data_IF_253270207768
#
_entry.id   IF_253270207768
#
_cell.length_a   1.000
_cell.length_b   1.000
_cell.length_c   1.000
_cell.angle_alpha   90.00
_cell.angle_beta   90.00
_cell.angle_gamma   90.00
#
_symmetry.space_group_name_H-M   'P 1'
#
loop_
_entity.id
_entity.type
_entity.pdbx_description
1 polymer ?
#
# COMPACT_ATOMS: atom_id res chain seq x y z
N UNK A 1 3.44 36.58 -10.16
CA UNK A 1 4.02 36.05 -10.52
C UNK A 1 3.50 34.67 -10.07
N UNK A 2 3.47 33.44 -11.23
CA UNK A 2 2.76 32.63 -10.86
C UNK A 2 3.53 31.55 -10.34
N UNK A 3 2.82 31.12 -9.39
CA UNK A 3 3.59 29.53 -8.61
C UNK A 3 3.46 28.72 -9.62
N UNK A 4 5.09 28.25 -9.97
CA UNK A 4 5.53 27.00 -10.92
C UNK A 4 4.88 26.38 -10.09
N UNK A 5 3.39 25.81 -10.67
CA UNK A 5 2.91 24.26 -9.87
C UNK A 5 3.39 23.35 -10.45
N UNK A 6 4.57 22.89 -9.79
CA UNK A 6 5.25 21.59 -9.74
C UNK A 6 4.39 20.25 -9.53
N UNK A 7 3.49 19.59 -10.60
CA UNK A 7 3.01 18.21 -10.75
C UNK A 7 4.20 17.65 -10.96
N UNK A 8 4.19 16.52 -10.77
CA UNK A 8 5.40 15.31 -10.99
C UNK A 8 4.45 14.71 -10.35
N UNK A 9 4.82 13.17 -11.49
CA UNK A 9 3.91 12.12 -11.44
C UNK A 9 5.10 11.00 -11.82
N UNK A 10 5.11 9.75 -11.34
CA UNK A 10 6.16 8.70 -11.27
C UNK A 10 5.63 7.38 -11.26
N UNK A 11 5.93 6.44 -11.70
CA UNK A 11 5.67 4.71 -11.54
C UNK A 11 6.50 4.09 -10.94
N UNK A 12 6.24 3.14 -10.16
CA UNK A 12 6.73 1.79 -9.50
C UNK A 12 6.34 1.19 -10.02
N UNK A 13 6.60 -0.04 -11.04
CA UNK A 13 6.59 -0.81 -11.39
C UNK A 13 6.21 -2.44 -10.48
N UNK A 14 5.60 -2.96 -10.08
CA UNK A 14 5.43 -4.05 -8.92
C UNK A 14 5.36 -5.58 -9.60
N UNK A 15 6.48 -6.00 -9.48
CA UNK A 15 6.80 -7.40 -9.70
C UNK A 15 6.50 -8.66 -8.54
N UNK A 16 6.32 -9.34 -9.25
CA UNK A 16 5.90 -10.88 -8.35
C UNK A 16 7.43 -11.03 -7.21
N UNK A 17 7.32 -10.90 -5.89
CA UNK A 17 8.39 -11.44 -5.26
C UNK A 17 7.92 -13.02 -5.36
N UNK A 18 7.43 -13.43 -4.22
CA UNK A 18 6.60 -15.04 -4.01
C UNK A 18 5.70 -15.45 -4.72
N UNK A 19 6.06 -16.65 -4.91
CA UNK A 19 5.22 -17.86 -5.60
C UNK A 19 4.19 -17.70 -4.87
N UNK A 20 2.91 -18.38 -5.59
CA UNK A 20 1.60 -19.15 -4.92
C UNK A 20 0.82 -17.54 -4.41
N UNK A 21 0.60 -16.54 -4.43
CA UNK A 21 -0.33 -15.44 -4.77
C UNK A 21 -0.31 -15.08 -6.02
N UNK A 22 0.05 -15.82 -7.00
CA UNK A 22 -0.63 -15.50 -8.36
C UNK A 22 -2.04 -16.08 -8.90
N UNK A 23 -3.24 -15.94 -9.53
CA UNK A 23 -4.17 -16.13 -9.71
C UNK A 23 -4.11 -17.17 -10.51
N UNK A 24 -3.06 -17.58 -10.96
CA UNK A 24 -2.95 -18.93 -12.06
C UNK A 24 -1.33 -18.93 -12.54
N UNK A 25 -0.81 -20.07 -13.22
CA UNK A 25 0.11 -20.88 -13.16
C UNK A 25 0.80 -20.07 -14.41
N UNK A 26 -0.72 -19.55 -15.25
CA UNK A 26 0.19 -18.68 -16.95
C UNK A 26 -0.34 -17.07 -16.44
N UNK A 27 -0.50 -16.75 -15.62
CA UNK A 27 -0.99 -15.28 -14.90
C UNK A 27 0.32 -14.52 -13.74
N UNK A 28 1.61 -14.43 -14.13
CA UNK A 28 2.32 -13.64 -13.43
C UNK A 28 1.50 -12.47 -12.60
N UNK A 29 1.39 -12.00 -11.24
CA UNK A 29 1.46 -11.46 -10.21
C UNK A 29 1.93 -9.54 -10.95
N UNK A 30 1.29 -8.77 -11.46
CA UNK A 30 1.65 -7.43 -11.90
C UNK A 30 0.78 -6.42 -11.49
N UNK A 31 1.44 -5.32 -11.32
CA UNK A 31 0.73 -4.19 -10.88
C UNK A 31 1.42 -2.84 -10.92
N UNK A 32 1.50 -1.83 -10.64
CA UNK A 32 2.17 -0.53 -10.59
C UNK A 32 1.34 0.18 -8.73
N UNK A 33 2.83 1.15 -8.54
CA UNK A 33 1.97 2.73 -7.51
C UNK A 33 2.37 3.35 -8.49
N UNK A 34 1.56 4.50 -8.78
CA UNK A 34 1.51 5.71 -9.04
C UNK A 34 1.24 7.02 -8.26
N UNK A 35 2.28 7.74 -8.30
CA UNK A 35 2.75 8.87 -6.94
C UNK A 35 2.54 9.99 -8.12
N UNK A 36 1.99 10.83 -7.53
CA UNK A 36 1.45 12.11 -8.19
C UNK A 36 1.39 13.25 -6.80
N UNK A 37 2.58 13.65 -7.28
CA UNK A 37 2.38 15.38 -6.63
C UNK A 37 1.97 16.64 -7.25
N UNK A 38 1.52 16.90 -6.72
CA UNK A 38 0.37 18.70 -6.99
C UNK A 38 -0.49 19.08 -6.32
N UNK A 39 0.38 20.68 -5.57
CA UNK A 39 -0.24 21.36 -5.02
C UNK A 39 0.03 21.06 -3.26
N UNK A 40 1.23 20.52 -2.84
CA UNK A 40 1.84 20.41 -1.34
C UNK A 40 0.82 18.84 -1.14
N UNK A 41 0.08 18.51 -2.51
CA UNK A 41 -0.63 17.00 -1.79
C UNK A 41 0.48 15.92 -2.73
N UNK A 42 -0.08 14.86 -2.20
CA UNK A 42 0.43 13.21 -2.88
C UNK A 42 -0.74 12.32 -2.95
N UNK A 43 -0.87 12.01 -4.48
CA UNK A 43 -1.75 11.33 -4.38
C UNK A 43 -1.16 10.22 -4.65
N UNK A 44 -1.58 8.46 -3.70
CA UNK A 44 -0.52 7.33 -4.07
C UNK A 44 -2.14 6.65 -5.04
N UNK A 45 -1.83 5.64 -5.91
CA UNK A 45 -2.39 4.86 -6.75
C UNK A 45 -1.64 3.62 -6.70
N UNK A 46 -2.55 2.74 -6.11
CA UNK A 46 -2.35 1.78 -6.20
C UNK A 46 -2.72 0.39 -7.02
N UNK A 47 -2.44 0.06 -8.14
CA UNK A 47 -3.20 -1.20 -8.98
C UNK A 47 -2.35 -2.51 -9.58
N UNK A 48 -3.13 -3.77 -8.88
CA UNK A 48 -2.37 -5.09 -9.14
C UNK A 48 -3.68 -5.68 -9.81
N UNK A 49 -3.08 -6.84 -10.66
CA UNK A 49 -3.94 -7.71 -11.52
C UNK A 49 -3.13 -9.11 -11.19
N UNK A 50 -4.15 -10.02 -11.34
CA UNK A 50 -3.61 -11.44 -11.16
C UNK A 50 -3.49 -11.82 -10.11
N UNK A 51 -3.45 -11.24 -8.76
CA UNK A 51 -3.25 -11.65 -7.49
C UNK A 51 -4.35 -12.45 -6.76
N UNK A 52 -4.23 -13.40 -6.27
CA UNK A 52 -5.28 -14.60 -5.54
C UNK A 52 -6.20 -13.82 -4.46
N UNK A 53 -7.17 -13.84 -4.35
CA UNK A 53 -8.32 -13.21 -3.23
C UNK A 53 -7.62 -14.26 -1.91
N UNK A 54 -7.40 -14.17 -1.03
CA UNK A 54 -7.38 -14.47 -0.16
C UNK A 54 -8.08 -14.19 1.57
N UNK A 55 -8.46 -15.29 2.28
CA UNK A 55 -8.97 -14.58 3.60
C UNK A 55 -8.78 -12.96 4.30
N UNK A 56 -6.93 -13.88 4.62
CA UNK A 56 -6.23 -12.55 5.13
C UNK A 56 -5.65 -11.22 4.54
N UNK A 57 -6.32 -10.20 4.64
CA UNK A 57 -5.73 -9.00 3.85
C UNK A 57 -4.69 -8.78 3.30
N UNK A 58 -4.65 -8.12 1.94
CA UNK A 58 -3.27 -8.13 1.45
C UNK A 58 -2.80 -6.20 2.36
N UNK A 59 -1.53 -5.72 2.06
CA UNK A 59 -1.22 -4.53 2.88
C UNK A 59 -0.60 -3.84 2.10
N UNK A 60 -0.77 -2.60 1.42
CA UNK A 60 0.06 -1.97 0.63
C UNK A 60 0.89 -0.92 1.61
N UNK A 61 2.30 -1.21 1.35
CA UNK A 61 3.44 -0.44 2.20
C UNK A 61 4.15 0.07 1.08
N UNK A 62 4.42 1.43 1.39
CA UNK A 62 5.80 2.30 0.79
C UNK A 62 7.05 2.32 1.43
N UNK A 63 8.21 2.15 1.04
CA UNK A 63 9.52 1.78 1.52
C UNK A 63 10.04 3.42 1.02
N UNK A 64 10.68 4.38 2.20
CA UNK A 64 11.90 4.72 2.37
C UNK A 64 13.04 4.95 2.52
N UNK A 65 13.87 4.98 1.78
CA UNK A 65 15.56 4.65 1.91
C UNK A 65 16.15 5.67 1.45
N UNK A 66 15.38 7.06 0.93
CA UNK A 66 16.30 8.22 0.70
C UNK A 66 16.65 9.04 1.74
N UNK A 67 17.62 9.85 1.87
CA UNK A 67 17.66 10.92 2.48
C UNK A 67 17.97 10.26 4.48
N UNK A 68 18.33 9.24 4.09
CA UNK A 68 18.92 8.74 5.44
C UNK A 68 18.06 7.84 6.27
N UNK A 69 16.87 8.28 5.61
CA UNK A 69 15.01 7.10 6.30
C UNK A 69 15.63 5.92 5.74
N UNK A 70 15.13 4.76 6.74
CA UNK A 70 14.74 3.98 6.50
C UNK A 70 13.64 3.24 7.33
N UNK A 71 12.55 3.50 6.70
CA UNK A 71 10.69 3.38 7.39
C UNK A 71 10.26 2.30 6.17
N UNK A 72 9.20 1.66 6.70
CA UNK A 72 8.09 1.24 5.91
C UNK A 72 6.73 2.01 6.49
N UNK A 73 5.98 2.71 5.41
CA UNK A 73 4.84 3.26 5.65
C UNK A 73 3.55 2.08 5.74
N UNK A 74 2.79 2.11 6.26
CA UNK A 74 1.37 1.39 6.17
C UNK A 74 0.66 1.80 5.52
N UNK A 75 0.11 1.95 4.59
CA UNK A 75 -0.60 2.72 3.95
C UNK A 75 -2.00 2.73 3.93
N UNK A 76 -2.78 0.93 3.96
CA UNK A 76 -3.92 0.69 4.61
C UNK A 76 -3.95 -1.08 4.03
N UNK A 77 -5.25 -1.80 4.17
CA UNK A 77 -5.66 -2.87 3.61
C UNK A 77 -5.65 -2.82 1.95
N UNK A 78 -5.69 -4.06 1.46
CA UNK A 78 -5.73 -4.28 0.08
C UNK A 78 -6.58 -5.43 -0.16
N UNK A 79 -7.72 -5.24 -0.32
CA UNK A 79 -9.15 -6.57 -0.80
C UNK A 79 -9.03 -6.40 -2.41
N UNK A 80 -8.64 -7.91 -2.56
CA UNK A 80 -8.52 -8.24 -3.80
C UNK A 80 -10.08 -9.05 -3.86
N UNK A 81 -10.64 -8.28 -5.60
CA UNK A 81 -11.65 -8.35 -6.30
C UNK A 81 -11.84 -10.42 -6.25
N UNK A 82 -13.01 -10.65 -7.18
CA UNK A 82 -12.95 -12.12 -7.06
C UNK A 82 -12.46 -12.15 -8.68
N UNK A 83 -11.84 -10.99 -9.43
CA UNK A 83 -11.42 -11.30 -10.80
C UNK A 83 -9.49 -11.36 -10.63
N UNK A 84 -8.95 -11.16 -9.16
CA UNK A 84 -7.90 -10.95 -8.94
C UNK A 84 -7.13 -9.89 -9.17
N UNK A 85 -8.10 -8.68 -8.86
CA UNK A 85 -7.50 -7.06 -9.19
C UNK A 85 -7.81 -6.30 -7.93
N UNK A 86 -7.07 -5.27 -7.98
CA UNK A 86 -7.52 -4.46 -7.05
C UNK A 86 -7.15 -3.22 -7.00
N UNK A 87 -7.81 -1.68 -7.35
CA UNK A 87 -7.48 -0.04 -7.65
C UNK A 87 -7.70 0.45 -6.31
N UNK A 88 -6.85 0.81 -5.82
CA UNK A 88 -7.48 2.00 -4.35
C UNK A 88 -6.16 3.05 -4.48
N UNK A 89 -6.66 4.56 -4.48
CA UNK A 89 -6.54 5.59 -4.16
C UNK A 89 -6.19 6.08 -2.68
N UNK A 90 -4.73 6.61 -2.24
CA UNK A 90 -4.99 7.68 -1.00
C UNK A 90 -4.43 8.93 -1.61
N UNK A 91 -5.10 10.34 -0.35
CA UNK A 91 -4.35 11.40 -1.11
C UNK A 91 -3.89 11.81 0.56
N UNK A 92 -2.93 12.33 0.88
CA UNK A 92 -1.79 12.35 1.99
C UNK A 92 -1.17 14.04 1.47
N UNK A 93 -0.66 14.79 2.53
CA UNK A 93 0.47 15.89 2.49
C UNK A 93 1.44 15.82 2.12
N UNK A 94 1.87 16.37 1.03
CA UNK A 94 3.68 15.78 0.73
C UNK A 94 4.88 15.76 1.90
N UNK A 95 4.46 16.03 2.88
CA UNK A 95 5.40 15.95 3.86
C UNK A 95 4.86 15.18 4.84
N UNK A 96 3.33 14.62 5.21
CA UNK A 96 3.01 13.58 5.97
C UNK A 96 2.54 12.50 5.18
N UNK A 97 3.00 11.80 4.64
CA UNK A 97 2.64 10.11 4.30
C UNK A 97 2.00 9.66 4.85
N UNK A 98 0.89 9.08 4.97
CA UNK A 98 0.11 8.09 5.73
C UNK A 98 0.30 8.48 7.05
N UNK A 99 0.41 9.97 7.50
CA UNK A 99 0.38 10.26 8.43
C UNK A 99 1.48 10.13 9.75
N UNK A 100 2.75 9.72 8.98
CA UNK A 100 4.31 9.86 9.77
C UNK A 100 5.15 10.74 9.45
N UNK A 101 4.93 12.16 9.32
CA UNK A 101 6.00 13.08 9.22
C UNK A 101 7.08 12.90 8.07
N UNK A 102 6.47 12.08 7.32
CA UNK A 102 8.02 11.45 5.82
C UNK A 102 7.30 12.30 4.70
N UNK A 103 8.35 12.68 4.28
CA UNK A 103 7.66 13.55 2.86
C UNK A 103 8.15 12.33 1.76
N UNK A 104 7.18 12.79 0.43
CA UNK A 104 6.94 11.81 -0.41
C UNK A 104 8.16 11.55 -1.02
N UNK A 105 9.45 12.53 -0.91
CA UNK A 105 10.30 12.63 -2.11
C UNK A 105 10.99 11.38 -1.42
N UNK A 106 11.22 11.10 -0.09
CA UNK A 106 11.72 9.58 0.70
C UNK A 106 11.58 8.75 0.27
N UNK A 107 10.59 8.28 -0.76
CA UNK A 107 10.06 7.15 -1.05
C UNK A 107 10.58 6.89 -2.28
N UNK A 108 11.35 5.10 -2.10
CA UNK A 108 12.25 4.57 -3.04
C UNK A 108 11.54 3.29 -3.78
N UNK A 109 10.55 2.99 -3.35
CA UNK A 109 10.06 1.95 -3.65
C UNK A 109 8.56 1.43 -3.19
N UNK A 110 7.69 0.67 -3.11
CA UNK A 110 6.12 0.24 -2.86
C UNK A 110 6.40 -1.28 -2.66
N UNK A 111 5.55 -2.19 -2.42
CA UNK A 111 5.18 -3.04 -2.31
C UNK A 111 3.93 -3.75 -1.82
N UNK A 112 3.26 -4.72 -1.77
CA UNK A 112 2.21 -5.63 -1.50
C UNK A 112 2.49 -6.32 -0.65
N UNK A 113 2.42 -6.86 0.41
CA UNK A 113 2.73 -7.23 1.30
C UNK A 113 1.56 -8.24 2.06
N UNK A 114 2.23 -9.24 2.93
CA UNK A 114 1.82 -9.78 4.15
C UNK A 114 2.25 -10.03 5.47
N UNK A 115 1.46 -9.68 6.44
CA UNK A 115 2.52 -9.62 7.72
C UNK A 115 1.18 -10.91 8.71
N UNK A 116 2.47 -11.40 8.55
CA UNK A 116 2.19 -13.09 9.60
C UNK A 116 3.30 -13.00 10.52
N UNK A 117 2.98 -12.79 11.76
CA UNK A 117 3.28 -13.21 12.84
C UNK A 117 4.19 -11.26 12.97
N UNK A 118 5.23 -11.51 13.13
CA UNK A 118 6.29 -10.50 13.10
C UNK A 118 6.88 -10.39 11.49
N UNK A 119 6.84 -11.67 10.68
CA UNK A 119 7.43 -11.51 9.41
C UNK A 119 6.82 -10.35 8.04
N UNK A 120 7.27 -9.91 7.19
CA UNK A 120 6.56 -9.39 6.29
C UNK A 120 6.93 -10.48 5.08
N UNK A 121 5.76 -11.24 4.73
CA UNK A 121 5.97 -11.26 3.42
C UNK A 121 5.75 -10.54 2.29
N UNK A 122 6.51 -10.61 1.54
CA UNK A 122 6.59 -9.78 -0.02
C UNK A 122 5.48 -9.94 -0.72
N UNK A 123 4.44 -9.86 -1.31
CA UNK A 123 4.03 -10.75 -2.22
C UNK A 123 4.60 -9.91 -3.98
N UNK A 124 4.18 -8.68 -3.82
CA UNK A 124 4.78 -7.79 -4.90
C UNK A 124 5.96 -7.31 -4.33
N UNK A 125 6.90 -6.07 -5.06
CA UNK A 125 7.41 -5.19 -4.57
C UNK A 125 8.03 -4.36 -5.73
N UNK A 126 8.47 -3.31 -5.76
CA UNK A 126 9.19 -2.27 -6.67
C UNK A 126 10.13 -1.05 -6.05
N UNK A 127 10.91 -0.79 -6.91
CA UNK A 127 11.51 0.19 -6.30
C UNK A 127 11.91 1.29 -7.54
N UNK A 128 12.30 2.37 -7.47
CA UNK A 128 12.48 3.61 -8.49
C UNK A 128 14.08 3.29 -8.95
N UNK A 129 15.25 3.16 -7.69
CA UNK A 129 16.58 1.97 -8.13
C UNK A 129 16.82 0.97 -8.71
N UNK A 130 17.95 0.24 -8.78
CA UNK A 130 18.19 -1.36 -9.53
C UNK A 130 18.87 -1.65 -8.12
N UNK A 131 19.49 -0.85 -7.08
CA UNK A 131 20.07 -1.22 -5.45
C UNK A 131 18.88 -1.03 -4.89
N UNK A 132 18.50 -2.07 -4.79
CA UNK A 132 17.38 -2.84 -3.63
C UNK A 132 17.76 -2.69 -2.50
N UNK A 133 17.51 -2.25 -1.43
CA UNK A 133 17.63 -2.45 -0.16
C UNK A 133 17.40 -3.49 0.43
N UNK A 134 17.89 -3.74 1.78
CA UNK A 134 17.44 -5.01 2.26
C UNK A 134 16.11 -4.10 3.20
N UNK A 135 14.75 -3.50 2.61
CA UNK A 135 14.02 -2.74 3.17
C UNK A 135 13.11 -3.82 4.18
N UNK A 136 12.71 -5.26 4.79
CA UNK A 136 12.13 -5.89 5.23
C UNK A 136 12.66 -5.77 6.45
N UNK A 137 13.84 -5.28 6.79
CA UNK A 137 14.39 -5.05 8.22
C UNK A 137 13.84 -3.36 8.80
N UNK A 138 13.30 -2.47 7.96
CA UNK A 138 12.87 -1.44 8.12
C UNK A 138 11.82 -1.07 9.53
N UNK A 139 12.22 0.10 9.96
CA UNK A 139 10.95 0.23 10.92
C UNK A 139 9.54 0.46 10.23
N UNK A 140 8.24 -0.32 10.71
CA UNK A 140 6.86 -0.10 10.21
C UNK A 140 6.55 1.09 10.99
N UNK A 141 6.02 2.05 10.15
CA UNK A 141 5.14 3.28 10.60
C UNK A 141 3.63 2.98 10.32
N UNK A 142 2.63 2.74 11.40
CA UNK A 142 1.52 2.85 10.99
C UNK A 142 0.80 3.82 12.05
N UNK A 143 -0.48 4.97 11.04
CA UNK A 143 -1.05 5.98 11.73
C UNK A 143 -2.04 5.47 12.55
N UNK A 144 -1.55 5.48 14.38
CA UNK A 144 -2.96 5.20 15.24
C UNK A 144 -4.60 5.83 14.99
N UNK A 145 -4.57 6.42 13.59
CA UNK A 145 -6.05 6.89 13.44
C UNK A 145 -6.39 5.73 12.53
N UNK A 146 -5.53 5.23 12.08
CA UNK A 146 -6.69 3.76 11.16
C UNK A 146 -6.81 3.45 11.70
N UNK A 147 -6.19 2.73 12.79
CA UNK A 147 -6.79 1.34 13.91
C UNK A 147 -8.51 2.01 14.20
N UNK A 148 -9.00 3.29 14.16
CA UNK A 148 -10.34 3.54 14.71
C UNK A 148 -11.39 2.94 14.13
N UNK A 149 -10.87 2.51 12.29
CA UNK A 149 -12.08 2.89 11.09
C UNK A 149 -11.94 1.00 11.40
N UNK A 150 -11.11 0.22 11.37
CA UNK A 150 -11.15 -1.18 11.60
C UNK A 150 -12.07 -1.52 12.62
N UNK A 151 -12.34 -0.92 13.48
CA UNK A 151 -13.01 -1.49 14.92
C UNK A 151 -14.29 -1.05 14.81
N UNK A 152 -14.64 0.21 13.95
CA UNK A 152 -15.92 0.41 13.48
C UNK A 152 -16.66 -0.84 12.40
N UNK A 153 -16.28 -1.32 11.57
CA UNK A 153 -16.85 -1.80 10.81
C UNK A 153 -17.20 -3.33 11.18
N UNK A 154 -16.29 -4.12 12.05
CA UNK A 154 -16.70 -5.20 12.86
C UNK A 154 -17.85 -4.85 13.94
N UNK A 155 -17.98 -3.59 14.63
CA UNK A 155 -19.14 -3.62 15.53
C UNK A 155 -20.61 -3.20 14.59
N UNK A 156 -20.50 -2.70 13.66
CA UNK A 156 -21.71 -2.78 13.00
C UNK A 156 -22.56 -3.97 12.02
N UNK A 157 -21.49 -4.45 11.54
CA UNK A 157 -22.17 -6.44 11.20
C UNK A 157 -23.03 -7.09 12.35
N UNK A 158 -22.11 -6.95 13.40
CA UNK A 158 -23.23 -7.60 14.36
C UNK A 158 -24.19 -7.39 15.07
N UNK A 159 -25.11 -6.32 14.76
CA UNK A 159 -26.14 -5.43 15.63
C UNK A 159 -27.32 -6.08 14.33
N UNK A 160 -27.32 -6.65 13.12
CA UNK A 160 -28.62 -6.20 12.29
C UNK A 160 -29.09 -7.69 12.15
N UNK A 161 -28.62 -8.76 12.15
CA UNK A 161 -29.11 -10.28 12.46
C UNK A 161 -30.05 -10.17 13.42
N UNK A 162 -29.74 -9.75 14.72
CA UNK A 162 -30.94 -10.34 15.97
C UNK A 162 -32.12 -9.73 16.36
N UNK A 163 -32.62 -9.27 14.84
CA UNK A 163 -33.86 -8.30 14.88
C UNK A 163 -35.08 -9.22 13.72
N UNK A 164 -35.03 -10.17 13.25
CA UNK A 164 -35.87 -11.27 12.45
C UNK A 164 -36.54 -12.33 13.24
N UNK A 165 -35.93 -13.11 14.36
CA UNK A 165 -36.94 -13.85 15.37
C UNK A 165 -37.94 -12.83 16.55
N UNK A 166 -38.96 -13.01 16.18
CA UNK A 166 -39.78 -12.71 17.19
C UNK A 166 -41.54 -13.01 16.13
#
# INVERSE_FOLDING_TARGET
MAQKKNYSRYFIILEEDEKGYSLGVDKSASGYVKLENKNGKCKISYYVQNIKKQSSPYHMVLICNKKGTKDIIKIGEMNIDEYGRADICYEYPVDNIGNSEINADKISGAAIVKFIDSNIISVMSGFSTTDIPTWKSFSIIESKERKKEDIKEEKVNKTIFDKYEE
#
